data_IF_880486145480
#
_entry.id   IF_880486145480
#
_cell.length_a   1.000
_cell.length_b   1.000
_cell.length_c   1.000
_cell.angle_alpha   90.00
_cell.angle_beta   90.00
_cell.angle_gamma   90.00
#
_symmetry.space_group_name_H-M   'P 1'
#
loop_
_entity.id
_entity.type
_entity.pdbx_description
1 polymer ?
#
# COMPACT_ATOMS: atom_id res chain seq x y z
N UNK A 1 8.87 -30.79 17.05
CA UNK A 1 10.23 -31.18 17.10
C UNK A 1 10.54 -31.22 15.50
N UNK A 2 10.28 -29.13 14.83
CA UNK A 2 10.66 -28.89 13.97
C UNK A 2 10.93 -27.54 14.17
N UNK A 3 11.47 -26.98 15.13
CA UNK A 3 11.87 -25.79 15.79
C UNK A 3 13.67 -25.41 15.03
N UNK A 4 14.50 -26.23 15.10
CA UNK A 4 15.48 -26.24 15.68
C UNK A 4 16.73 -25.66 14.57
N UNK A 5 16.38 -26.02 13.08
CA UNK A 5 17.07 -25.57 12.45
C UNK A 5 16.88 -24.18 11.77
N UNK A 6 15.75 -23.35 12.07
CA UNK A 6 16.08 -22.05 11.57
C UNK A 6 16.50 -21.30 12.85
N UNK A 7 17.65 -20.87 12.97
CA UNK A 7 18.42 -20.20 13.37
C UNK A 7 18.18 -18.23 12.86
N UNK A 8 16.83 -18.41 12.79
CA UNK A 8 16.23 -16.96 12.54
C UNK A 8 16.11 -16.46 13.83
N UNK A 9 16.58 -15.43 13.97
CA UNK A 9 16.22 -14.61 15.51
C UNK A 9 14.62 -14.28 15.37
N UNK A 10 13.78 -15.04 17.03
CA UNK A 10 13.05 -15.13 17.10
C UNK A 10 12.01 -13.94 17.18
N UNK A 11 12.79 -12.35 16.57
CA UNK A 11 12.14 -11.72 16.57
C UNK A 11 11.66 -10.92 15.06
N UNK A 12 12.15 -11.91 13.99
CA UNK A 12 12.07 -11.98 12.73
C UNK A 12 10.60 -11.72 12.37
N UNK A 13 9.45 -12.69 13.55
CA UNK A 13 8.30 -12.83 13.21
C UNK A 13 7.72 -11.63 13.45
N UNK A 14 7.02 -10.37 12.88
CA UNK A 14 5.95 -10.50 12.92
C UNK A 14 4.63 -10.89 11.56
N UNK A 15 3.54 -11.00 11.89
CA UNK A 15 3.04 -11.57 10.51
C UNK A 15 3.05 -10.43 9.31
N UNK A 16 4.13 -10.47 8.91
CA UNK A 16 4.40 -10.49 7.56
C UNK A 16 4.27 -11.58 6.38
N UNK A 17 3.37 -11.11 4.95
CA UNK A 17 3.17 -12.31 4.30
C UNK A 17 4.43 -12.66 3.89
N UNK A 18 4.37 -13.93 3.44
CA UNK A 18 5.47 -15.08 2.88
C UNK A 18 4.91 -15.43 1.52
N UNK A 19 5.68 -14.80 0.49
CA UNK A 19 5.02 -14.68 -1.04
C UNK A 19 6.11 -16.11 -1.58
N UNK A 20 4.86 -16.92 -1.74
CA UNK A 20 5.85 -17.87 -3.00
C UNK A 20 6.26 -17.49 -4.14
N UNK A 21 7.34 -17.48 -4.69
CA UNK A 21 7.97 -16.78 -5.84
C UNK A 21 7.79 -18.22 -7.00
N UNK A 22 8.10 -18.81 -6.10
CA UNK A 22 7.96 -20.55 -7.17
C UNK A 22 7.87 -22.04 -6.33
N UNK A 23 7.65 -23.14 -6.96
CA UNK A 23 7.67 -24.04 -5.80
C UNK A 23 8.34 -23.90 -4.82
N UNK A 24 9.35 -24.18 -5.06
CA UNK A 24 10.59 -24.02 -3.53
C UNK A 24 11.55 -22.95 -3.03
N UNK A 25 10.65 -22.03 -3.37
CA UNK A 25 11.12 -20.23 -2.83
C UNK A 25 10.37 -19.55 -2.06
N UNK A 26 10.21 -19.29 -1.11
CA UNK A 26 9.27 -18.24 -0.47
C UNK A 26 10.25 -16.85 -0.33
N UNK A 27 10.01 -15.80 -0.30
CA UNK A 27 10.12 -14.44 -0.01
C UNK A 27 9.86 -14.19 1.14
N UNK A 28 10.58 -13.31 2.38
CA UNK A 28 10.54 -13.12 3.90
C UNK A 28 10.86 -11.97 3.91
N UNK A 29 9.84 -11.11 4.45
CA UNK A 29 10.23 -9.53 4.97
C UNK A 29 10.25 -9.49 6.48
N UNK A 30 10.87 -9.03 7.38
CA UNK A 30 10.48 -8.86 8.85
C UNK A 30 11.20 -7.81 9.25
N UNK A 31 10.47 -7.21 10.85
CA UNK A 31 11.14 -6.39 11.08
C UNK A 31 12.47 -5.80 11.83
N UNK A 32 12.80 -7.52 12.02
CA UNK A 32 14.52 -7.68 12.38
C UNK A 32 14.83 -6.45 13.62
N UNK A 33 14.41 -6.64 14.69
CA UNK A 33 14.32 -5.53 15.94
C UNK A 33 14.67 -4.20 15.37
N UNK A 34 13.65 -3.48 14.83
CA UNK A 34 13.69 -1.88 14.14
C UNK A 34 14.98 -2.10 12.91
N UNK A 35 15.61 -2.73 12.12
CA UNK A 35 16.24 -2.99 11.46
C UNK A 35 15.70 -3.92 10.29
N UNK A 36 14.47 -3.77 9.76
CA UNK A 36 14.20 -4.16 8.77
C UNK A 36 14.98 -4.57 7.45
N UNK A 37 14.74 -6.21 6.99
CA UNK A 37 15.34 -7.65 6.73
C UNK A 37 14.20 -7.76 5.32
N UNK A 38 14.50 -8.70 4.19
CA UNK A 38 14.15 -8.81 3.85
C UNK A 38 15.44 -10.53 3.03
N UNK A 39 14.57 -11.14 2.73
CA UNK A 39 15.50 -12.39 2.27
C UNK A 39 14.41 -13.43 1.36
N UNK A 40 15.54 -14.59 0.73
CA UNK A 40 14.14 -15.67 0.20
C UNK A 40 15.18 -16.84 0.53
N UNK A 41 14.15 -17.88 1.34
CA UNK A 41 14.28 -18.76 1.66
C UNK A 41 13.99 -20.02 0.84
N UNK A 42 13.92 -21.26 1.00
CA UNK A 42 13.49 -22.32 0.49
C UNK A 42 12.08 -22.61 1.37
N UNK A 43 11.07 -22.84 0.68
CA UNK A 43 9.90 -23.37 1.30
C UNK A 43 9.64 -24.37 2.41
N UNK A 44 10.77 -24.81 2.59
CA UNK A 44 11.14 -25.87 4.11
C UNK A 44 11.71 -25.10 5.47
N UNK A 45 11.46 -23.92 5.13
CA UNK A 45 12.04 -23.07 5.87
C UNK A 45 13.91 -22.75 6.40
N UNK A 46 14.71 -23.65 5.28
CA UNK A 46 15.78 -23.26 5.49
C UNK A 46 16.52 -22.24 4.43
N UNK A 47 17.34 -21.61 5.14
CA UNK A 47 18.47 -20.67 3.95
C UNK A 47 18.86 -21.25 2.51
N UNK A 48 18.90 -20.49 1.73
CA UNK A 48 19.27 -20.37 0.48
C UNK A 48 20.95 -21.31 0.08
N UNK A 49 21.49 -21.97 -0.31
CA UNK A 49 22.22 -22.40 -0.69
C UNK A 49 23.58 -21.41 -0.61
N UNK A 50 24.77 -21.36 -0.51
CA UNK A 50 25.58 -20.76 -0.81
C UNK A 50 26.05 -19.93 -2.51
N UNK A 51 25.80 -21.02 -3.24
CA UNK A 51 25.95 -20.24 -4.44
C UNK A 51 24.73 -20.10 -5.08
N UNK A 52 23.18 -19.94 -4.30
CA UNK A 52 22.34 -19.52 -5.04
C UNK A 52 21.97 -17.81 -4.25
N UNK A 53 21.69 -17.48 -5.97
CA UNK A 53 21.64 -15.96 -5.23
C UNK A 53 20.57 -15.21 -5.57
N UNK A 54 19.85 -14.63 -4.47
CA UNK A 54 17.99 -13.58 -5.49
C UNK A 54 18.37 -12.55 -5.42
N UNK A 55 18.80 -11.67 -6.36
CA UNK A 55 19.04 -10.24 -6.43
C UNK A 55 17.99 -9.25 -5.95
N UNK A 56 18.27 -8.43 -5.19
CA UNK A 56 17.49 -7.34 -4.45
C UNK A 56 16.60 -7.65 -3.24
N UNK A 57 17.14 -8.36 -2.28
CA UNK A 57 17.15 -8.97 -1.22
C UNK A 57 17.94 -8.35 -0.17
N UNK A 58 17.67 -8.16 0.76
CA UNK A 58 18.73 -7.58 2.12
C UNK A 58 18.34 -6.48 2.90
N UNK A 59 17.62 -5.71 2.13
CA UNK A 59 17.26 -4.56 2.78
C UNK A 59 15.76 -4.34 2.41
N UNK A 60 15.24 -4.61 4.20
CA UNK A 60 13.60 -4.30 4.43
C UNK A 60 12.74 -2.91 4.20
N UNK A 61 13.67 -2.37 4.12
CA UNK A 61 13.38 -0.81 4.37
C UNK A 61 12.08 -0.22 3.34
N UNK A 62 11.07 0.60 3.27
CA UNK A 62 9.85 0.66 2.54
C UNK A 62 8.93 -0.83 2.44
N UNK A 63 9.71 -1.82 2.82
CA UNK A 63 9.16 -3.30 1.70
C UNK A 63 8.46 -3.99 3.37
N UNK A 64 9.01 -3.78 4.50
CA UNK A 64 8.22 -4.33 5.91
C UNK A 64 8.40 -2.78 7.01
N UNK A 65 7.28 -2.99 7.76
CA UNK A 65 7.90 -1.93 8.54
C UNK A 65 8.87 -2.50 9.78
N UNK A 66 9.19 -1.12 10.44
CA UNK A 66 10.39 -0.99 11.53
C UNK A 66 9.69 -1.69 12.89
N UNK A 67 7.97 -1.42 12.90
CA UNK A 67 7.57 -1.84 14.28
C UNK A 67 6.94 -2.78 14.13
N UNK A 68 6.51 -4.29 14.98
CA UNK A 68 5.58 -4.88 14.49
C UNK A 68 4.12 -4.42 14.94
N UNK A 69 3.88 -3.69 15.40
CA UNK A 69 2.63 -2.67 15.59
C UNK A 69 2.28 -2.09 14.39
N UNK A 70 2.88 -1.76 13.66
CA UNK A 70 2.80 -1.00 12.59
C UNK A 70 1.82 -1.59 11.40
N UNK A 71 0.61 -0.74 10.80
CA UNK A 71 -0.41 -1.26 10.02
C UNK A 71 0.67 -0.59 8.57
N UNK A 72 0.89 -2.39 7.98
CA UNK A 72 1.27 -2.25 7.10
C UNK A 72 1.04 -3.67 5.87
N UNK A 73 1.24 -2.90 4.77
CA UNK A 73 0.37 -4.00 3.88
C UNK A 73 1.79 -4.42 2.69
N UNK A 74 1.26 -5.49 1.83
CA UNK A 74 2.15 -5.86 1.17
C UNK A 74 1.75 -7.15 -0.08
N UNK A 75 1.81 -6.69 -1.47
CA UNK A 75 1.89 -7.73 -2.41
C UNK A 75 2.75 -8.16 -2.99
N UNK A 76 3.39 -9.28 -3.50
CA UNK A 76 3.90 -9.75 -4.85
C UNK A 76 2.99 -10.02 -6.19
N UNK A 77 3.34 -9.26 -7.16
CA UNK A 77 2.97 -9.07 -8.32
C UNK A 77 4.15 -9.43 -9.42
N UNK A 78 3.74 -10.87 -9.67
CA UNK A 78 4.28 -11.54 -10.69
C UNK A 78 4.58 -11.31 -12.11
N UNK A 79 3.88 -10.37 -12.71
CA UNK A 79 3.73 -10.01 -14.32
C UNK A 79 2.68 -9.18 -14.36
N UNK A 80 2.91 -8.24 -15.43
CA UNK A 80 2.26 -6.71 -15.49
C UNK A 80 3.65 -5.50 -15.64
N UNK A 81 4.98 -5.87 -14.58
CA UNK A 81 5.38 -4.81 -14.13
C UNK A 81 6.97 -4.64 -15.45
N UNK A 82 7.03 -3.26 -15.19
CA UNK A 82 8.29 -3.25 -16.52
C UNK A 82 9.45 -4.14 -16.92
N UNK A 83 9.45 -4.70 -17.51
CA UNK A 83 10.33 -5.65 -18.11
C UNK A 83 9.70 -7.11 -18.01
N UNK A 84 8.85 -7.13 -17.44
CA UNK A 84 8.17 -8.83 -17.21
C UNK A 84 8.32 -9.32 -15.89
N UNK A 85 9.24 -8.59 -14.94
CA UNK A 85 10.19 -9.15 -14.00
C UNK A 85 9.12 -9.25 -12.62
N UNK A 86 9.35 -9.91 -11.97
CA UNK A 86 7.91 -9.69 -10.04
C UNK A 86 8.59 -8.38 -9.96
N UNK A 87 8.02 -7.88 -9.09
CA UNK A 87 8.36 -6.96 -7.64
C UNK A 87 6.96 -7.18 -6.47
N UNK A 88 8.34 -6.54 -5.26
CA UNK A 88 7.19 -6.51 -4.51
C UNK A 88 6.61 -4.93 -4.37
N UNK A 89 5.34 -4.62 -3.96
CA UNK A 89 4.72 -3.86 -4.25
C UNK A 89 4.41 -3.87 -2.49
N UNK A 90 4.10 -2.38 -1.36
CA UNK A 90 4.15 -2.35 -0.34
C UNK A 90 3.69 -0.99 0.33
N UNK A 91 2.58 -0.90 1.30
CA UNK A 91 2.59 0.29 2.14
C UNK A 91 2.90 0.46 3.59
N UNK A 92 3.98 0.77 3.66
CA UNK A 92 4.26 1.22 5.58
C UNK A 92 4.68 2.35 5.83
N UNK A 93 5.76 2.67 7.00
CA UNK A 93 6.85 3.49 7.25
C UNK A 93 8.08 3.13 6.88
N UNK A 94 8.84 3.92 5.55
CA UNK A 94 10.25 3.85 5.11
C UNK A 94 11.29 4.46 6.32
N UNK A 95 10.43 4.77 7.43
CA UNK A 95 11.29 5.07 8.64
C UNK A 95 10.75 4.87 10.39
N UNK A 96 12.08 4.72 11.07
CA UNK A 96 11.92 4.09 12.38
C UNK A 96 10.96 5.30 13.02
N UNK A 97 10.90 6.97 12.62
CA UNK A 97 10.15 7.69 13.66
C UNK A 97 8.71 7.81 13.07
N UNK A 98 8.15 6.46 12.04
CA UNK A 98 6.91 6.69 10.89
C UNK A 98 6.18 8.13 10.65
N UNK A 99 7.93 9.09 10.13
CA UNK A 99 8.00 10.36 9.62
C UNK A 99 7.58 9.93 8.24
N UNK A 100 7.72 8.99 7.51
CA UNK A 100 8.28 8.69 5.98
C UNK A 100 6.79 7.76 5.69
N UNK A 101 5.35 7.92 6.14
CA UNK A 101 4.90 6.52 4.98
C UNK A 101 4.78 6.59 3.35
N UNK A 102 4.93 5.44 3.20
CA UNK A 102 5.07 4.87 1.74
C UNK A 102 4.03 4.25 0.90
N UNK A 103 3.52 4.25 -0.21
CA UNK A 103 3.24 3.45 -1.16
C UNK A 103 4.82 2.91 -2.35
N UNK A 104 5.14 1.72 -1.83
CA UNK A 104 6.36 1.96 -2.38
C UNK A 104 6.31 0.37 -3.52
N UNK A 105 7.34 0.19 -4.46
CA UNK A 105 7.40 -0.54 -5.04
C UNK A 105 8.86 -1.07 -5.62
N UNK A 106 9.31 -2.37 -4.87
CA UNK A 106 10.79 -2.56 -4.73
C UNK A 106 11.77 -2.20 -6.52
N UNK A 107 12.67 -2.71 -6.16
CA UNK A 107 13.71 -2.51 -7.34
C UNK A 107 13.36 -3.58 -8.58
N UNK A 108 13.46 -3.69 -9.41
CA UNK A 108 13.00 -4.41 -10.65
C UNK A 108 14.30 -4.99 -10.91
N UNK A 109 15.08 -6.50 -11.01
CA UNK A 109 16.03 -6.96 -11.14
C UNK A 109 15.73 -8.15 -12.21
N UNK A 110 16.53 -8.10 -12.99
CA UNK A 110 16.67 -9.59 -14.28
C UNK A 110 17.46 -10.68 -13.14
N UNK A 111 16.49 -11.82 -12.96
CA UNK A 111 17.05 -12.69 -11.44
C UNK A 111 18.03 -13.61 -12.29
N UNK A 112 18.22 -13.50 -13.64
CA UNK A 112 19.51 -14.48 -14.54
C UNK A 112 20.47 -13.59 -14.55
N UNK A 113 20.71 -12.40 -14.67
CA UNK A 113 21.63 -11.74 -14.17
C UNK A 113 22.29 -10.79 -13.34
N UNK A 114 21.33 -10.54 -12.38
CA UNK A 114 21.48 -10.09 -11.15
C UNK A 114 21.42 -7.92 -11.42
N UNK A 115 21.26 -8.39 -12.65
CA UNK A 115 21.33 -6.37 -13.09
C UNK A 115 19.74 -6.32 -12.41
N UNK A 116 20.31 -5.09 -11.81
CA UNK A 116 18.76 -4.02 -11.54
C UNK A 116 18.42 -3.35 -12.95
N UNK A 117 17.28 -3.11 -13.26
CA UNK A 117 16.55 -3.05 -15.10
C UNK A 117 16.15 -1.62 -14.62
N UNK A 118 15.31 -1.65 -13.48
CA UNK A 118 14.26 -0.40 -13.11
C UNK A 118 14.59 0.06 -11.17
N UNK A 119 14.79 0.94 -11.30
CA UNK A 119 14.76 1.46 -10.19
C UNK A 119 13.42 1.80 -9.21
N UNK A 120 12.99 1.30 -8.34
CA UNK A 120 12.00 1.16 -6.83
C UNK A 120 11.36 2.70 -7.41
N UNK A 121 9.84 2.78 -6.89
CA UNK A 121 9.06 3.50 -6.96
C UNK A 121 8.42 4.21 -5.95
N UNK A 122 8.28 5.67 -5.45
CA UNK A 122 7.58 5.49 -4.53
C UNK A 122 6.70 6.74 -4.45
N UNK A 123 5.47 6.65 -3.24
CA UNK A 123 5.07 8.37 -3.40
C UNK A 123 5.94 9.40 -2.51
N UNK A 124 5.94 10.50 -2.76
CA UNK A 124 7.17 11.52 -2.31
C UNK A 124 6.84 11.21 -0.89
N UNK A 125 8.36 11.60 -0.89
CA UNK A 125 8.78 11.72 0.95
C UNK A 125 8.15 13.14 1.53
N UNK A 126 7.48 12.83 2.69
CA UNK A 126 6.79 13.54 3.89
C UNK A 126 6.10 14.91 3.07
N UNK A 127 5.22 14.10 2.13
CA UNK A 127 4.25 14.92 1.33
C UNK A 127 2.79 14.60 1.83
N UNK A 128 2.19 14.96 2.47
CA UNK A 128 0.63 15.16 3.20
C UNK A 128 -0.43 15.06 2.22
N UNK A 129 -0.14 15.08 1.23
CA UNK A 129 -1.25 15.51 0.25
C UNK A 129 -1.25 13.89 -0.47
N UNK A 130 0.19 13.39 -0.60
CA UNK A 130 -0.33 11.80 -0.93
C UNK A 130 -0.14 11.02 0.13
N UNK A 131 0.13 10.67 1.58
CA UNK A 131 0.08 10.17 2.56
C UNK A 131 0.04 11.06 3.83
N UNK A 132 -1.12 10.64 4.38
CA UNK A 132 -0.77 11.75 6.07
C UNK A 132 -1.12 10.51 7.23
N UNK A 133 -0.26 10.34 7.57
CA UNK A 133 -0.37 8.95 9.18
C UNK A 133 -1.40 8.04 8.26
N UNK A 134 -0.91 7.57 7.48
CA UNK A 134 -1.96 6.19 6.77
C UNK A 134 -1.63 4.79 8.09
N UNK A 135 -2.93 3.74 8.68
CA UNK A 135 -3.07 3.15 8.48
C UNK A 135 -3.72 2.17 7.69
N UNK A 136 -2.33 0.99 7.00
CA UNK A 136 -2.51 0.55 6.10
C UNK A 136 -3.45 -0.92 6.25
N UNK A 137 -4.31 -1.50 5.84
CA UNK A 137 -5.38 -1.98 5.67
C UNK A 137 -5.38 -3.85 4.99
N UNK A 138 -5.24 -3.28 2.97
CA UNK A 138 -4.74 -4.47 2.76
C UNK A 138 -4.15 -3.94 0.94
N UNK A 139 -3.84 -4.61 0.43
CA UNK A 139 -3.11 -4.42 -1.21
C UNK A 139 -3.82 -5.78 -2.21
N UNK A 140 -4.41 -5.51 -2.80
CA UNK A 140 -4.63 -6.04 -4.21
C UNK A 140 -4.04 -5.53 -5.58
N UNK A 141 -4.25 -6.96 -6.60
CA UNK A 141 -3.61 -6.89 -7.63
C UNK A 141 -4.61 -7.06 -8.58
N UNK A 142 -5.29 -6.26 -9.10
CA UNK A 142 -6.47 -5.84 -10.51
C UNK A 142 -6.42 -5.37 -11.75
N UNK A 143 -6.27 -6.51 -12.77
CA UNK A 143 -5.57 -5.69 -14.24
C UNK A 143 -4.60 -5.04 -14.25
N UNK A 144 -4.17 -3.69 -14.62
CA UNK A 144 -2.95 -3.17 -14.52
C UNK A 144 -2.12 -2.34 -13.51
N UNK A 145 -3.23 -2.71 -12.27
CA UNK A 145 -2.71 -1.80 -11.27
C UNK A 145 -3.20 -2.30 -9.83
N UNK A 146 -2.49 -1.97 -9.19
CA UNK A 146 -1.98 -2.71 -7.49
C UNK A 146 -2.52 -1.38 -6.58
N UNK A 147 -3.70 -1.54 -6.12
CA UNK A 147 -4.85 -0.90 -5.05
C UNK A 147 -4.57 -1.30 -3.72
N UNK A 148 -4.60 -0.10 -2.92
CA UNK A 148 -3.93 -0.30 -1.80
C UNK A 148 -5.45 0.45 -0.57
N UNK A 149 -5.81 -0.32 0.25
CA UNK A 149 -6.79 0.39 1.39
C UNK A 149 -6.05 0.62 2.73
N UNK A 150 -6.43 2.04 2.97
CA UNK A 150 -6.20 1.95 4.38
C UNK A 150 -6.81 3.65 4.49
N UNK A 151 -6.80 4.40 5.94
CA UNK A 151 -7.40 5.34 6.38
C UNK A 151 -6.18 6.41 6.89
N UNK A 152 -6.56 7.53 7.21
CA UNK A 152 -4.98 8.36 7.15
C UNK A 152 -5.77 9.64 7.48
N UNK A 153 -4.98 10.76 7.73
CA UNK A 153 -5.72 11.64 8.07
C UNK A 153 -6.34 12.39 7.13
N UNK A 154 -7.67 13.10 6.92
CA UNK A 154 -8.11 13.74 5.79
C UNK A 154 -7.74 15.14 5.78
N UNK A 155 -6.58 15.59 4.88
CA UNK A 155 -6.12 16.43 4.32
C UNK A 155 -7.59 18.01 4.18
N UNK A 156 -8.21 17.50 2.87
CA UNK A 156 -8.99 17.72 2.75
C UNK A 156 -10.54 18.64 3.39
N UNK A 157 -10.46 17.47 4.46
CA UNK A 157 -11.30 17.72 6.16
C UNK A 157 -10.88 19.38 6.59
N UNK A 158 -9.08 19.12 7.15
CA UNK A 158 -8.33 19.82 7.96
C UNK A 158 -9.26 21.61 8.51
N UNK A 159 -9.62 22.31 7.23
CA UNK A 159 -10.52 23.43 7.76
C UNK A 159 -11.45 23.07 8.36
N UNK A 160 -12.37 22.39 8.60
CA UNK A 160 -13.49 21.73 9.62
C UNK A 160 -13.19 21.05 10.68
N UNK A 161 -11.65 20.94 11.01
CA UNK A 161 -11.67 19.97 11.81
C UNK A 161 -10.71 18.71 11.92
N UNK A 162 -10.05 17.97 12.37
CA UNK A 162 -9.44 16.85 12.22
C UNK A 162 -10.58 15.57 12.31
N UNK A 163 -10.56 14.82 11.38
CA UNK A 163 -11.13 13.55 10.88
C UNK A 163 -9.76 12.25 10.26
N UNK A 164 -10.66 11.16 10.24
CA UNK A 164 -9.55 10.28 9.32
C UNK A 164 -10.78 9.64 8.62
N UNK A 165 -10.36 9.43 7.02
CA UNK A 165 -11.00 9.24 5.99
C UNK A 165 -10.40 7.35 5.77
N UNK A 166 -10.85 6.38 5.27
CA UNK A 166 -10.64 5.60 4.58
C UNK A 166 -10.70 5.79 3.06
N UNK A 167 -9.61 5.47 2.71
CA UNK A 167 -9.29 4.98 0.73
C UNK A 167 -8.97 4.48 0.68
N UNK A 168 -9.14 4.58 -0.68
CA UNK A 168 -7.96 2.86 -1.28
C UNK A 168 -7.58 4.26 -2.39
N UNK A 169 -6.37 3.64 -2.57
CA UNK A 169 -5.33 4.30 -3.66
C UNK A 169 -4.95 3.43 -5.06
N UNK A 170 -4.83 3.91 -6.29
CA UNK A 170 -4.48 3.13 -7.20
C UNK A 170 -2.69 3.26 -7.65
N UNK A 171 -1.79 2.54 -8.09
CA UNK A 171 -0.51 2.47 -8.72
C UNK A 171 -0.76 1.69 -10.23
N UNK A 172 -0.26 2.02 -11.17
CA UNK A 172 0.14 1.51 -12.58
C UNK A 172 1.09 0.58 -12.29
N UNK A 173 1.04 -0.91 -12.66
CA UNK A 173 2.35 -1.58 -12.52
C UNK A 173 3.51 -1.36 -13.75
N UNK A 174 2.85 -0.51 -14.58
CA UNK A 174 3.96 -0.03 -15.67
C UNK A 174 4.54 1.21 -15.94
N UNK A 175 3.86 1.76 -14.24
CA UNK A 175 4.47 3.14 -14.19
C UNK A 175 6.35 3.17 -14.12
N UNK A 176 6.84 3.68 -14.74
CA UNK A 176 8.06 4.24 -14.99
C UNK A 176 8.60 5.16 -14.01
N UNK A 177 7.78 6.17 -13.57
CA UNK A 177 7.98 7.23 -12.75
C UNK A 177 8.30 8.66 -13.64
N UNK A 178 8.27 9.78 -12.75
CA UNK A 178 8.18 10.70 -13.46
C UNK A 178 9.19 11.37 -14.26
N UNK A 179 9.40 12.72 -14.76
CA UNK A 179 10.38 13.18 -15.83
C UNK A 179 11.37 13.51 -14.83
N UNK A 180 12.87 13.37 -14.66
CA UNK A 180 14.12 14.34 -14.24
C UNK A 180 14.31 13.51 -12.77
N UNK A 181 14.30 14.72 -11.76
CA UNK A 181 14.67 14.53 -10.39
C UNK A 181 13.75 13.40 -9.78
N UNK A 182 12.25 13.49 -10.76
CA UNK A 182 10.42 12.92 -9.97
C UNK A 182 11.00 11.27 -10.77
N UNK A 183 11.94 10.85 -10.94
CA UNK A 183 11.85 9.59 -12.08
C UNK A 183 11.80 8.27 -11.14
N UNK A 184 11.94 8.70 -9.60
CA UNK A 184 11.88 7.39 -8.41
C UNK A 184 10.09 7.42 -7.49
N UNK A 185 10.00 8.65 -8.18
CA UNK A 185 7.92 8.79 -7.70
C UNK A 185 7.00 8.50 -8.80
N UNK A 186 6.20 7.90 -8.18
CA UNK A 186 4.93 7.39 -8.89
C UNK A 186 4.28 8.37 -9.86
N UNK A 187 4.08 8.74 -10.86
CA UNK A 187 3.11 9.30 -12.09
C UNK A 187 1.90 9.09 -12.06
N UNK A 188 1.53 7.92 -11.57
CA UNK A 188 0.08 7.40 -11.79
C UNK A 188 -0.81 7.29 -10.19
N UNK A 189 0.12 7.50 -9.04
CA UNK A 189 -0.83 7.52 -8.04
C UNK A 189 -1.90 8.25 -7.48
N UNK A 190 -2.98 7.91 -7.40
CA UNK A 190 -4.51 8.68 -7.14
C UNK A 190 -4.72 7.83 -6.41
N UNK A 191 -5.58 8.71 -5.43
CA UNK A 191 -6.26 8.02 -3.94
C UNK A 191 -7.85 8.77 -3.56
N UNK A 192 -8.96 7.95 -3.07
CA UNK A 192 -9.65 8.20 -3.26
C UNK A 192 -10.26 7.76 -1.62
N UNK A 193 -11.72 8.86 -2.15
CA UNK A 193 -12.33 8.13 -0.42
C UNK A 193 -13.40 6.91 -0.86
N UNK A 194 -13.13 6.17 0.72
CA UNK A 194 -14.09 5.14 0.40
C UNK A 194 -15.76 5.72 1.48
N UNK A 195 -16.72 5.47 1.01
CA UNK A 195 -17.37 6.20 1.41
C UNK A 195 -18.78 4.95 2.07
N UNK A 196 -18.60 4.54 3.43
CA UNK A 196 -19.76 3.39 3.93
C UNK A 196 -20.59 4.49 4.97
N UNK A 197 -21.56 4.27 4.40
CA UNK A 197 -22.54 5.58 4.99
C UNK A 197 -24.09 4.58 5.09
N UNK A 198 -24.94 5.46 6.44
CA UNK A 198 -26.11 4.81 6.19
C UNK A 198 -26.88 6.47 5.34
N UNK A 199 -27.69 6.33 3.85
CA UNK A 199 -28.14 7.51 4.06
C UNK A 199 -29.19 8.26 4.42
N UNK A 200 -29.24 9.23 4.34
CA UNK A 200 -30.35 9.97 4.64
C UNK A 200 -30.41 11.98 4.86
N UNK A 201 -30.95 12.69 5.21
CA UNK A 201 -30.99 13.88 5.03
C UNK A 201 -29.77 14.67 5.86
N UNK A 202 -29.42 13.54 6.78
CA UNK A 202 -27.84 13.90 7.40
C UNK A 202 -27.32 12.56 7.55
N UNK A 203 -26.70 12.05 6.40
CA UNK A 203 -25.93 10.90 5.98
C UNK A 203 -25.08 10.30 7.76
N UNK A 204 -25.17 9.29 8.07
CA UNK A 204 -24.36 8.69 9.12
C UNK A 204 -22.85 7.61 8.88
N UNK A 205 -22.12 7.88 8.75
CA UNK A 205 -20.41 7.82 8.06
C UNK A 205 -20.06 7.04 9.32
N UNK A 206 -19.23 5.55 8.87
CA UNK A 206 -18.40 4.61 9.15
C UNK A 206 -17.00 5.32 8.38
N UNK A 207 -16.34 5.98 9.25
CA UNK A 207 -15.02 6.49 8.59
C UNK A 207 -13.62 5.54 8.72
N UNK A 208 -13.90 4.75 9.29
CA UNK A 208 -12.88 3.51 9.64
C UNK A 208 -12.38 2.46 9.38
N UNK A 209 -12.20 1.83 8.15
CA UNK A 209 -11.62 0.70 7.82
C UNK A 209 -11.23 -0.16 8.96
N UNK A 210 -11.31 -1.16 8.85
CA UNK A 210 -11.02 -2.17 9.65
C UNK A 210 -10.42 -3.47 9.64
N UNK A 211 -11.28 -4.51 8.05
CA UNK A 211 -10.40 -4.70 7.12
C UNK A 211 -11.22 -4.89 5.74
N UNK A 212 -10.13 -5.52 4.75
CA UNK A 212 -10.91 -5.75 3.12
C UNK A 212 -10.21 -7.34 3.09
N UNK A 213 -11.67 -7.36 1.99
CA UNK A 213 -11.72 -9.10 1.63
C UNK A 213 -11.76 -8.91 0.12
N UNK A 214 -11.20 -9.56 -0.92
CA UNK A 214 -11.66 -9.69 -2.29
C UNK A 214 -11.61 -11.17 -2.87
N UNK A 215 -13.01 -11.49 -2.67
CA UNK A 215 -13.38 -12.92 -3.45
C UNK A 215 -12.42 -13.67 -4.29
N UNK A 216 -12.10 -14.94 -3.97
CA UNK A 216 -11.36 -15.00 -4.93
C UNK A 216 -11.70 -15.61 -6.22
N UNK A 217 -13.17 -15.63 -6.35
CA UNK A 217 -13.77 -16.14 -7.50
C UNK A 217 -14.66 -15.21 -8.08
N UNK A 218 -14.22 -13.79 -7.57
CA UNK A 218 -14.65 -12.56 -8.53
C UNK A 218 -14.01 -11.52 -8.04
N UNK A 219 -13.64 -10.95 -9.48
CA UNK A 219 -11.89 -9.86 -9.20
C UNK A 219 -12.85 -8.19 -8.73
N UNK A 220 -14.33 -8.21 -9.40
CA UNK A 220 -14.88 -7.06 -9.35
C UNK A 220 -15.75 -6.29 -8.01
N UNK A 221 -15.52 -7.18 -6.90
CA UNK A 221 -16.02 -6.50 -5.88
C UNK A 221 -15.12 -6.54 -4.86
N UNK A 222 -15.37 -5.75 -3.56
CA UNK A 222 -14.20 -5.93 -2.56
C UNK A 222 -15.39 -5.67 -1.34
N UNK A 223 -15.35 -6.46 -0.35
CA UNK A 223 -15.89 -6.46 0.96
C UNK A 223 -14.87 -5.43 1.85
N UNK A 224 -15.66 -4.68 2.98
CA UNK A 224 -14.78 -3.96 3.54
C UNK A 224 -15.29 -4.11 5.14
N UNK A 225 -14.86 -3.95 6.09
CA UNK A 225 -15.37 -3.92 7.44
C UNK A 225 -14.96 -2.21 8.02
N UNK A 226 -16.50 -1.67 7.93
CA UNK A 226 -16.12 -0.31 8.49
C UNK A 226 -16.37 -0.43 10.27
N UNK A 227 -15.79 0.71 10.70
CA UNK A 227 -16.37 1.38 12.52
C UNK A 227 -16.69 2.78 12.77
N UNK A 228 -17.17 3.12 13.06
CA UNK A 228 -17.23 4.68 13.56
C UNK A 228 -16.07 4.99 14.83
N UNK A 229 -15.99 6.35 14.75
CA UNK A 229 -14.78 6.84 15.31
C UNK A 229 -15.14 6.50 16.80
N UNK A 230 -13.69 6.27 17.79
CA UNK A 230 -13.71 5.74 19.18
C UNK A 230 -14.72 6.60 20.00
N UNK A 231 -14.46 8.03 19.47
CA UNK A 231 -15.35 9.06 20.25
C UNK A 231 -16.87 9.47 20.11
N UNK A 232 -17.46 8.57 19.63
CA UNK A 232 -18.83 8.77 19.56
C UNK A 232 -19.87 7.50 19.68
N UNK A 233 -20.97 7.68 18.54
CA UNK A 233 -21.87 6.15 18.84
C UNK A 233 -20.72 5.26 18.09
N UNK A 234 -20.89 4.27 19.08
CA UNK A 234 -20.30 2.66 18.36
C UNK A 234 -20.82 2.00 17.32
N UNK A 235 -20.25 1.74 16.11
CA UNK A 235 -20.96 1.00 15.46
C UNK A 235 -20.59 0.80 14.36
N UNK A 236 -20.57 -0.77 13.76
CA UNK A 236 -19.68 -1.33 12.62
C UNK A 236 -20.90 -1.73 11.88
N UNK A 237 -19.96 -1.59 9.97
CA UNK A 237 -20.45 -1.76 8.58
C UNK A 237 -20.00 -2.80 7.94
N UNK A 238 -20.35 -3.20 7.24
CA UNK A 238 -19.98 -4.15 6.19
C UNK A 238 -20.27 -2.84 4.31
N UNK A 239 -19.54 -2.53 4.29
CA UNK A 239 -19.39 -2.44 2.71
C UNK A 239 -19.03 -2.80 1.71
N UNK A 240 -19.78 -2.89 0.68
CA UNK A 240 -19.43 -3.94 -0.64
C UNK A 240 -19.16 -2.25 -1.75
N UNK A 241 -18.01 -2.75 -2.47
CA UNK A 241 -17.53 -1.61 -3.64
C UNK A 241 -17.10 -2.13 -4.89
N UNK A 242 -17.98 -1.79 -5.92
CA UNK A 242 -17.54 -2.64 -7.28
C UNK A 242 -16.12 -1.86 -7.96
N UNK A 243 -15.81 -2.86 -8.53
CA UNK A 243 -14.40 -1.91 -9.46
C UNK A 243 -14.91 -1.09 -10.47
N UNK A 244 -16.27 -1.40 -10.87
CA UNK A 244 -16.40 -0.17 -12.16
C UNK A 244 -16.45 0.84 -11.50
N UNK A 245 -17.50 0.86 -10.23
CA UNK A 245 -17.59 2.13 -9.57
C UNK A 245 -16.45 3.16 -8.82
N UNK A 246 -15.24 2.10 -8.40
CA UNK A 246 -14.37 2.67 -8.09
C UNK A 246 -13.14 3.15 -9.35
N UNK A 247 -13.41 2.53 -10.46
CA UNK A 247 -12.17 3.37 -11.53
C UNK A 247 -13.43 4.56 -12.29
N UNK A 248 -14.59 4.52 -12.45
CA UNK A 248 -15.38 5.49 -12.34
C UNK A 248 -14.96 6.68 -11.62
N UNK A 249 -14.77 6.37 -10.42
CA UNK A 249 -14.46 7.96 -9.32
C UNK A 249 -13.07 8.05 -9.69
N UNK A 250 -12.00 7.33 -9.94
CA UNK A 250 -10.89 7.40 -10.37
C UNK A 250 -10.42 8.31 -11.68
N UNK A 251 -11.56 8.05 -12.93
CA UNK A 251 -12.13 9.04 -13.66
C UNK A 251 -12.49 10.32 -14.05
N UNK A 252 -12.85 10.55 -12.56
CA UNK A 252 -13.57 11.86 -11.82
C UNK A 252 -12.44 12.69 -11.80
N UNK A 253 -13.08 14.07 -11.45
CA UNK A 253 -12.66 15.40 -11.00
C UNK A 253 -11.50 15.18 -10.24
N UNK A 254 -10.31 15.60 -10.17
CA UNK A 254 -9.90 15.94 -8.89
C UNK A 254 -9.95 16.97 -7.83
N UNK A 255 -9.41 16.88 -6.62
CA UNK A 255 -10.01 17.97 -5.44
C UNK A 255 -8.53 18.85 -5.41
N UNK A 256 -9.00 20.16 -5.53
CA UNK A 256 -7.78 21.18 -4.79
C UNK A 256 -8.53 22.06 -4.35
N UNK A 257 -7.41 22.37 -3.53
CA UNK A 257 -7.60 23.73 -2.70
C UNK A 257 -6.61 24.80 -2.90
N UNK A 258 -7.72 26.05 -3.45
CA UNK A 258 -6.54 27.27 -4.10
C UNK A 258 -6.20 28.39 -3.01
N UNK A 259 -6.74 28.03 -1.82
CA UNK A 259 -5.54 28.65 -0.80
C UNK A 259 -5.89 28.26 0.42
N UNK A 260 -4.79 28.04 1.07
CA UNK A 260 -4.75 27.82 2.69
C UNK A 260 -5.52 27.26 3.72
N UNK A 261 -6.95 28.26 2.98
CA UNK A 261 -8.10 28.35 3.52
C UNK A 261 -9.18 28.17 3.17
N UNK A 262 -8.75 27.92 1.88
CA UNK A 262 -10.43 27.43 0.85
C UNK A 262 -10.90 26.30 1.37
N UNK A 263 -11.94 25.91 1.14
CA UNK A 263 -12.44 24.44 0.79
C UNK A 263 -11.61 24.01 -0.42
N UNK A 264 -11.80 22.32 0.34
CA UNK A 264 -10.98 21.80 -1.15
C UNK A 264 -12.82 21.49 -2.11
N UNK A 265 -12.17 21.70 -3.41
CA UNK A 265 -13.49 21.85 -3.82
C UNK A 265 -12.62 21.15 -5.94
N UNK A 266 -14.17 20.29 -6.39
CA UNK A 266 -13.53 19.76 -7.79
C UNK A 266 -13.52 20.73 -8.75
N UNK A 267 -12.15 19.75 -9.79
CA UNK A 267 -11.52 21.12 -10.60
C UNK A 267 -11.36 20.63 -11.69
N UNK A 268 -11.21 20.94 -12.89
CA UNK A 268 -11.09 20.15 -14.33
C UNK A 268 -9.44 19.83 -14.60
N UNK A 269 -8.93 20.38 -13.84
CA UNK A 269 -7.13 20.34 -13.54
C UNK A 269 -7.05 20.75 -12.59
N UNK A 270 -6.53 20.13 -12.08
CA UNK A 270 -4.93 20.15 -10.60
C UNK A 270 -3.70 20.41 -11.00
N UNK A 271 -3.38 21.60 -10.03
CA UNK A 271 -1.91 21.45 -9.64
C UNK A 271 -1.48 20.32 -9.12
N UNK A 272 -1.90 19.65 -8.36
CA UNK A 272 -1.61 18.64 -7.83
C UNK A 272 -2.58 17.39 -7.68
N UNK A 273 -2.42 16.06 -8.51
CA UNK A 273 -3.57 15.40 -9.01
C UNK A 273 -3.27 13.89 -8.57
N UNK A 274 -3.67 14.24 -6.46
CA UNK A 274 -3.77 12.97 -5.82
C UNK A 274 -4.98 12.51 -5.69
N UNK A 275 -6.13 13.68 -5.43
CA UNK A 275 -7.40 13.07 -4.65
C UNK A 275 -8.28 13.04 -5.65
N UNK A 276 -9.06 12.56 -6.07
CA UNK A 276 -9.66 12.29 -6.49
C UNK A 276 -11.44 12.22 -6.26
N UNK A 277 -12.81 13.01 -6.83
CA UNK A 277 -14.16 12.96 -6.53
C UNK A 277 -14.57 12.23 -6.33
#
# INVERSE_FOLDING_TARGET
MFVDSLKLPLNFFSPLPFFPLDNDRLYVCGTNAHSPKDMVIYSNMTHLARHEFYAGVGDGIAKCPFDPEDNSTAIWVKTGNPGGHPALYSGTNAEFTKADAVIFRGDIFDQNTGRREYTYKRTIKYDSHMLDKPDFVGSYEVGDYVYFFFRETAVEYMNCGKTIYSRIARVCKKDTGGKNILHQNWATYLKARLNCSIPGDFPFFFNEIQDIFKPSYDDTIFHAVFSTNQNGLHGSAICSFNLDDIEEVFDGKFKEQATSTSMWLPVPSARYVVIVH
#
